data_IF_301727990596
#
_entry.id   IF_301727990596
#
_cell.length_a   1.000
_cell.length_b   1.000
_cell.length_c   1.000
_cell.angle_alpha   90.00
_cell.angle_beta   90.00
_cell.angle_gamma   90.00
#
_symmetry.space_group_name_H-M   'P 1'
#
loop_
_entity.id
_entity.type
_entity.pdbx_description
1 polymer ?
#
# COMPACT_ATOMS: atom_id res chain seq x y z
N UNK A 1 5.84 -4.10 -10.98
CA UNK A 1 4.36 -3.36 -11.72
C UNK A 1 5.02 -1.29 -10.83
N UNK A 2 4.57 -0.56 -12.00
CA UNK A 2 4.80 0.72 -12.18
C UNK A 2 4.23 1.38 -10.58
N UNK A 3 4.28 2.58 -10.20
CA UNK A 3 3.94 2.85 -9.13
C UNK A 3 2.89 4.12 -9.77
N UNK A 4 1.61 4.49 -9.36
CA UNK A 4 0.89 5.70 -10.13
C UNK A 4 1.82 7.28 -10.22
N UNK A 5 2.48 7.32 -9.79
CA UNK A 5 4.05 8.21 -9.88
C UNK A 5 4.95 7.47 -10.50
N UNK A 6 5.88 8.01 -11.50
CA UNK A 6 6.72 7.50 -12.43
C UNK A 6 8.12 7.11 -11.79
N UNK A 7 8.17 8.51 -11.03
CA UNK A 7 9.33 8.66 -10.10
C UNK A 7 9.53 8.34 -8.71
N UNK A 8 8.27 7.23 -8.56
CA UNK A 8 8.16 6.28 -7.52
C UNK A 8 8.39 5.26 -7.94
N UNK A 9 8.67 4.55 -9.07
CA UNK A 9 8.24 3.09 -8.98
C UNK A 9 9.59 2.47 -8.87
N UNK A 10 10.88 3.27 -8.60
CA UNK A 10 11.61 2.52 -8.07
C UNK A 10 11.88 1.94 -6.25
N UNK A 11 11.38 3.26 -6.01
CA UNK A 11 11.51 3.20 -4.65
C UNK A 11 10.44 2.27 -4.16
N UNK A 12 8.96 2.23 -5.20
CA UNK A 12 8.26 0.82 -5.13
C UNK A 12 8.81 -0.20 -4.98
N UNK A 13 9.66 -0.91 -5.94
CA UNK A 13 10.74 -1.92 -6.25
C UNK A 13 10.96 -2.34 -4.69
N UNK A 14 12.04 -1.26 -4.47
CA UNK A 14 12.94 -1.91 -3.17
C UNK A 14 12.03 -1.93 -2.02
N UNK A 15 11.01 -1.07 -1.45
CA UNK A 15 9.94 -1.08 -0.66
C UNK A 15 9.55 -2.56 -0.55
N UNK A 16 8.99 -2.70 -2.07
CA UNK A 16 8.00 -4.43 -2.35
C UNK A 16 9.26 -5.80 -1.80
N UNK A 17 10.48 -5.15 -2.86
CA UNK A 17 11.37 -6.50 -1.89
C UNK A 17 11.57 -6.83 -1.07
N UNK A 18 11.69 -5.52 -0.04
CA UNK A 18 12.13 -5.98 1.02
C UNK A 18 10.81 -6.73 2.17
N UNK A 19 9.53 -5.51 1.91
CA UNK A 19 8.55 -5.92 2.45
C UNK A 19 8.03 -7.75 2.45
N UNK A 20 8.46 -8.28 1.01
CA UNK A 20 8.24 -9.45 0.62
C UNK A 20 8.97 -10.84 1.31
N UNK A 21 10.44 -10.67 1.81
CA UNK A 21 10.90 -10.93 2.52
C UNK A 21 10.68 -10.67 3.70
N UNK A 22 10.44 -9.59 4.02
CA UNK A 22 10.05 -9.65 5.90
C UNK A 22 8.42 -10.58 5.63
N UNK A 23 7.38 -10.49 5.09
CA UNK A 23 6.71 -10.76 5.21
C UNK A 23 6.82 -12.06 4.60
N UNK A 24 7.47 -13.35 3.87
CA UNK A 24 7.26 -14.34 3.91
C UNK A 24 7.83 -15.28 5.11
N UNK A 25 9.51 -14.54 5.53
CA UNK A 25 10.48 -15.24 6.77
C UNK A 25 10.34 -14.47 8.12
N UNK A 26 9.46 -13.73 8.24
CA UNK A 26 9.27 -12.93 9.60
C UNK A 26 7.60 -13.02 10.09
N UNK A 27 6.82 -12.47 9.18
CA UNK A 27 5.81 -11.64 9.09
C UNK A 27 4.85 -13.27 9.73
N UNK A 28 4.82 -14.03 8.87
CA UNK A 28 4.42 -15.04 8.65
C UNK A 28 4.46 -15.99 9.90
N UNK A 29 5.92 -15.95 10.06
CA UNK A 29 5.92 -17.12 11.28
C UNK A 29 6.10 -16.40 13.11
N UNK A 30 4.97 -15.25 12.70
CA UNK A 30 4.71 -14.75 14.05
C UNK A 30 6.04 -13.77 14.43
N UNK A 31 6.66 -13.31 13.82
CA UNK A 31 8.10 -12.28 14.31
C UNK A 31 7.10 -10.86 13.64
N UNK A 32 6.69 -9.93 14.12
CA UNK A 32 6.01 -8.59 13.90
C UNK A 32 6.70 -7.15 13.64
N UNK A 33 7.88 -7.40 13.70
CA UNK A 33 8.97 -6.24 13.95
C UNK A 33 9.06 -6.26 12.65
N UNK A 34 8.63 -4.80 11.69
CA UNK A 34 8.49 -4.40 10.61
C UNK A 34 9.20 -3.07 10.15
N UNK A 35 10.36 -2.75 11.27
CA UNK A 35 11.41 -1.38 11.43
C UNK A 35 12.17 -1.78 10.00
N UNK A 36 12.96 -2.88 9.64
CA UNK A 36 13.33 -3.53 8.56
C UNK A 36 13.23 -2.37 7.62
N UNK A 37 12.01 -2.57 6.95
CA UNK A 37 11.67 -2.08 5.82
C UNK A 37 11.00 -0.37 5.82
N UNK A 38 11.13 0.07 7.25
CA UNK A 38 10.66 1.69 7.51
C UNK A 38 11.22 2.31 6.86
N UNK A 39 12.47 2.42 6.78
CA UNK A 39 13.33 3.74 5.76
C UNK A 39 12.97 3.32 4.55
N UNK A 40 12.76 2.63 4.04
CA UNK A 40 12.41 2.46 2.43
C UNK A 40 10.85 3.28 2.37
N UNK A 41 10.11 2.15 2.96
CA UNK A 41 8.55 2.59 2.95
C UNK A 41 8.26 4.35 3.20
N UNK A 42 9.42 4.99 3.87
CA UNK A 42 9.06 6.27 4.37
C UNK A 42 9.10 7.05 3.46
N UNK A 43 10.28 6.96 2.35
CA UNK A 43 11.10 7.67 1.12
C UNK A 43 9.58 7.47 0.13
N UNK A 44 9.36 5.87 -0.14
CA UNK A 44 8.43 5.56 -0.90
C UNK A 44 6.99 6.56 -0.76
N UNK A 45 6.33 6.22 0.47
CA UNK A 45 4.88 6.81 1.11
C UNK A 45 4.83 8.10 0.92
N UNK A 46 5.96 9.29 1.05
CA UNK A 46 6.16 10.34 0.73
C UNK A 46 6.65 10.95 -0.66
N UNK A 47 7.21 9.97 -1.65
CA UNK A 47 6.66 9.96 -2.88
C UNK A 47 5.37 10.08 -3.70
N UNK A 48 4.86 8.97 -3.35
CA UNK A 48 3.06 8.37 -3.46
C UNK A 48 2.44 9.57 -2.92
N UNK A 49 2.24 9.97 -1.85
CA UNK A 49 1.46 11.09 -1.44
C UNK A 49 1.62 12.53 -2.36
N UNK A 50 2.86 12.99 -2.91
CA UNK A 50 2.83 13.89 -3.43
C UNK A 50 2.46 13.31 -4.75
N UNK A 51 2.98 12.43 -5.39
CA UNK A 51 1.99 12.34 -6.96
C UNK A 51 0.36 11.89 -6.94
N UNK A 52 -0.38 11.61 -5.97
CA UNK A 52 -1.68 11.49 -5.10
C UNK A 52 -2.36 13.01 -5.34
N UNK A 53 -0.97 14.03 -5.06
CA UNK A 53 -1.84 15.62 -5.11
C UNK A 53 -1.97 16.05 -6.28
N UNK A 54 -0.88 15.24 -6.61
CA UNK A 54 -0.82 16.38 -8.64
C UNK A 54 -1.69 15.23 -9.14
N UNK A 55 -2.06 13.78 -9.08
CA UNK A 55 -3.32 13.27 -9.75
C UNK A 55 -5.11 13.31 -9.23
N UNK A 56 -4.52 15.01 -8.47
CA UNK A 56 -6.27 15.06 -7.79
C UNK A 56 -6.98 13.76 -6.95
N UNK A 57 -6.22 13.02 -6.24
CA UNK A 57 -6.66 11.77 -5.15
C UNK A 57 -6.93 12.41 -3.88
N UNK A 58 -8.23 12.31 -3.46
CA UNK A 58 -7.99 12.62 -2.21
C UNK A 58 -7.97 11.40 -1.35
N UNK A 59 -6.59 11.82 -0.34
CA UNK A 59 -6.10 11.23 1.16
C UNK A 59 -7.06 10.89 1.75
N UNK A 60 -8.00 11.46 1.91
CA UNK A 60 -9.33 11.36 3.37
C UNK A 60 -10.03 9.87 2.49
N UNK A 61 -10.34 10.34 1.38
CA UNK A 61 -10.98 9.25 0.76
C UNK A 61 -10.51 7.85 0.84
N UNK A 62 -8.93 7.72 0.29
CA UNK A 62 -8.68 6.35 0.40
C UNK A 62 -7.94 5.61 2.03
N UNK A 63 -7.93 6.87 2.92
CA UNK A 63 -8.03 6.76 4.12
C UNK A 63 -9.48 6.46 4.78
N UNK A 64 -10.40 6.09 4.62
CA UNK A 64 -11.79 5.81 4.68
C UNK A 64 -11.55 4.47 5.40
N UNK A 65 -12.13 3.86 6.49
CA UNK A 65 -12.51 2.11 7.02
C UNK A 65 -13.84 1.86 6.12
N UNK A 66 -13.99 1.62 4.74
CA UNK A 66 -14.85 1.46 4.02
C UNK A 66 -15.50 -0.14 4.41
N UNK A 67 -14.68 -1.10 5.27
CA UNK A 67 -15.03 -2.37 5.36
C UNK A 67 -16.04 -2.40 6.68
N UNK A 68 -17.53 -3.31 6.51
CA UNK A 68 -17.99 -3.20 7.34
C UNK A 68 -18.89 -1.81 7.37
N UNK A 69 -18.95 -0.87 6.70
CA UNK A 69 -19.59 0.21 6.86
C UNK A 69 -21.02 0.17 5.96
N UNK A 70 -21.61 1.39 5.82
CA UNK A 70 -22.69 1.60 4.59
C UNK A 70 -22.13 2.01 3.50
N UNK A 71 -20.78 2.28 3.10
CA UNK A 71 -20.34 2.33 1.93
C UNK A 71 -19.56 1.66 1.39
N UNK A 72 -19.55 -0.22 2.13
CA UNK A 72 -19.21 -0.92 1.69
C UNK A 72 -19.99 -1.59 0.10
N UNK A 73 -19.32 -1.79 -1.15
CA UNK A 73 -20.03 -2.26 -2.10
C UNK A 73 -20.45 -3.66 -2.08
N UNK A 74 -21.67 -3.79 -2.31
CA UNK A 74 -22.25 -5.19 -2.27
C UNK A 74 -21.64 -6.25 -2.74
N UNK A 75 -21.14 -7.64 -2.27
CA UNK A 75 -20.55 -8.73 -3.14
C UNK A 75 -21.26 -8.72 -4.56
N UNK A 76 -20.72 -9.21 -5.68
CA UNK A 76 -21.04 -9.53 -6.58
C UNK A 76 -22.56 -10.62 -6.91
N UNK A 77 -23.38 -10.60 -8.26
CA UNK A 77 -24.14 -11.54 -7.85
C UNK A 77 -23.50 -12.86 -8.46
N UNK A 78 -23.85 -14.32 -7.94
CA UNK A 78 -23.45 -15.40 -7.30
C UNK A 78 -23.84 -15.71 -9.06
N UNK A 79 -23.29 -15.96 -10.11
CA UNK A 79 -23.63 -16.40 -11.40
C UNK A 79 -24.12 -17.99 -11.17
N UNK A 80 -25.39 -18.60 -11.10
CA UNK A 80 -25.62 -20.10 -10.57
C UNK A 80 -26.04 -20.82 -11.74
#
# INVERSE_FOLDING_TARGET
MNSIGENCSELKNQYDHCFLTWFSEKFLKGDTNDEVCAPFFKVYQQCVKKAMKEHHIDLKEVEKDVLGSADEHAPPPKNT
#
